data_IF_982287610328
#
_entry.id   IF_982287610328
#
_cell.length_a   1.000
_cell.length_b   1.000
_cell.length_c   1.000
_cell.angle_alpha   90.00
_cell.angle_beta   90.00
_cell.angle_gamma   90.00
#
_symmetry.space_group_name_H-M   'P 1'
#
loop_
_entity.id
_entity.type
_entity.pdbx_description
1 polymer ?
#
# COMPACT_ATOMS: atom_id res chain seq x y z
N UNK A 1 -3.94 -22.83 6.37
CA UNK A 1 -2.81 -22.61 7.12
C UNK A 1 -3.80 -21.11 8.08
N UNK A 2 -3.56 -20.91 9.69
CA UNK A 2 -3.54 -20.43 10.46
C UNK A 2 -2.65 -18.85 9.91
N UNK A 3 -3.67 -18.07 9.69
CA UNK A 3 -3.12 -16.46 9.69
C UNK A 3 -3.13 -15.64 10.29
N UNK A 4 -2.40 -15.07 11.20
CA UNK A 4 -2.87 -13.30 11.25
C UNK A 4 -2.55 -12.37 10.29
N UNK A 5 -3.71 -11.69 11.02
CA UNK A 5 -4.03 -10.33 9.49
C UNK A 5 -4.34 -9.15 10.78
N UNK A 6 -3.01 -8.22 10.59
CA UNK A 6 -3.15 -6.99 10.89
C UNK A 6 -3.45 -5.76 9.88
N UNK A 7 -4.42 -5.09 10.41
CA UNK A 7 -5.14 -3.99 9.60
C UNK A 7 -6.02 -4.79 8.52
N UNK A 8 -6.80 -5.81 9.10
CA UNK A 8 -7.78 -6.64 8.21
C UNK A 8 -9.37 -6.01 7.98
N UNK A 9 -9.34 -4.36 8.81
CA UNK A 9 -10.78 -3.91 8.48
C UNK A 9 -10.58 -2.90 7.59
N UNK A 10 -8.92 -2.24 7.24
CA UNK A 10 -9.03 -1.19 5.83
C UNK A 10 -9.03 -1.61 4.77
N UNK A 11 -8.17 -0.73 3.95
CA UNK A 11 -8.47 -0.43 2.40
C UNK A 11 -8.05 -2.06 2.28
N UNK A 12 -6.68 -2.57 1.82
CA UNK A 12 -6.11 -3.86 1.62
C UNK A 12 -7.04 -4.72 2.17
N UNK A 13 -6.56 -4.67 3.66
CA UNK A 13 -7.43 -5.94 4.59
C UNK A 13 -8.77 -6.67 4.48
N UNK A 14 -9.27 -5.90 3.96
CA UNK A 14 -10.95 -6.25 3.70
C UNK A 14 -11.04 -6.54 2.79
N UNK A 15 -10.32 -6.92 1.55
CA UNK A 15 -10.23 -7.99 0.23
C UNK A 15 -9.20 -9.02 0.22
N UNK A 16 -8.10 -9.02 1.45
CA UNK A 16 -7.52 -9.89 1.60
C UNK A 16 -7.79 -11.03 2.48
N UNK A 17 -8.58 -10.91 3.47
CA UNK A 17 -9.34 -11.60 4.29
C UNK A 17 -9.96 -12.63 3.63
N UNK A 18 -11.16 -12.34 2.73
CA UNK A 18 -11.97 -12.64 2.02
C UNK A 18 -11.40 -13.32 1.11
N UNK A 19 -10.07 -13.13 0.52
CA UNK A 19 -9.94 -14.04 -0.30
C UNK A 19 -8.55 -15.49 0.28
N UNK A 20 -8.06 -14.90 1.57
CA UNK A 20 -7.03 -16.05 2.25
C UNK A 20 -8.25 -17.05 2.68
N UNK A 21 -9.43 -16.91 3.51
CA UNK A 21 -10.35 -17.63 3.49
C UNK A 21 -11.49 -18.79 1.97
N UNK A 22 -11.58 -17.65 1.25
CA UNK A 22 -11.60 -18.35 0.28
C UNK A 22 -10.64 -19.52 -0.63
N UNK A 23 -9.05 -19.34 0.01
CA UNK A 23 -8.36 -20.21 -0.90
C UNK A 23 -8.17 -21.64 0.44
N UNK A 24 -8.90 -21.34 1.84
CA UNK A 24 -9.17 -22.43 2.80
C UNK A 24 -8.24 -22.31 3.71
N UNK A 25 -7.60 -20.80 4.34
CA UNK A 25 -7.02 -20.65 5.80
C UNK A 25 -7.97 -20.15 6.39
N UNK A 26 -7.72 -20.36 7.72
CA UNK A 26 -8.17 -19.58 8.84
C UNK A 26 -7.35 -18.38 9.22
N UNK A 27 -8.36 -17.88 9.85
CA UNK A 27 -7.82 -16.22 9.39
C UNK A 27 -8.47 -15.74 10.92
N UNK A 28 -7.50 -14.79 11.35
CA UNK A 28 -7.57 -14.07 12.71
C UNK A 28 -7.02 -12.64 12.43
N UNK A 29 -8.35 -11.74 12.57
CA UNK A 29 -7.61 -10.27 11.88
C UNK A 29 -7.49 -9.53 13.78
N UNK A 30 -6.79 -8.82 13.80
CA UNK A 30 -6.28 -7.85 15.13
C UNK A 30 -7.36 -6.52 14.75
N UNK A 31 -7.86 -6.66 16.12
CA UNK A 31 -9.59 -5.20 15.86
C UNK A 31 -8.93 -4.51 17.64
N UNK A 32 -8.77 -3.50 17.37
CA UNK A 32 -8.73 -2.54 18.72
C UNK A 32 -10.29 -1.90 19.04
N UNK A 33 -11.15 -2.36 17.64
CA UNK A 33 -12.40 -1.54 18.75
C UNK A 33 -13.82 -2.83 18.25
N UNK A 34 -14.38 -2.57 19.13
CA UNK A 34 -15.87 -3.40 18.51
C UNK A 34 -16.48 -3.21 16.99
N UNK A 35 -16.17 -2.26 16.47
CA UNK A 35 -16.60 -2.04 15.05
C UNK A 35 -15.65 -2.70 14.56
N UNK A 36 -14.60 -2.27 14.77
CA UNK A 36 -13.56 -3.75 13.99
C UNK A 36 -13.51 -5.10 14.10
N UNK A 37 -13.96 -5.34 15.15
CA UNK A 37 -14.33 -7.09 15.77
C UNK A 37 -15.43 -7.45 15.27
N UNK A 38 -16.23 -6.51 15.23
CA UNK A 38 -17.34 -6.84 14.14
C UNK A 38 -17.14 -7.16 12.65
N UNK A 39 -16.65 -5.97 12.07
CA UNK A 39 -16.27 -6.32 10.41
C UNK A 39 -15.49 -7.08 10.16
N UNK A 40 -14.40 -7.89 11.37
CA UNK A 40 -13.53 -9.02 10.60
C UNK A 40 -14.56 -9.92 10.98
N UNK A 41 -15.47 -10.15 12.14
CA UNK A 41 -16.76 -11.55 11.88
C UNK A 41 -17.19 -11.49 10.43
N UNK A 42 -17.80 -10.40 10.22
CA UNK A 42 -18.62 -10.13 9.18
C UNK A 42 -17.87 -10.89 7.94
N UNK A 43 -16.46 -10.51 8.04
CA UNK A 43 -15.45 -11.15 6.75
C UNK A 43 -15.19 -12.60 7.00
N UNK A 44 -16.10 -13.61 7.85
CA UNK A 44 -15.43 -14.78 8.06
C UNK A 44 -14.26 -15.13 9.19
N UNK A 45 -13.91 -13.62 9.54
CA UNK A 45 -12.71 -14.04 10.83
C UNK A 45 -12.68 -13.70 11.79
N UNK A 46 -11.51 -15.15 12.61
CA UNK A 46 -11.64 -14.47 14.12
C UNK A 46 -11.16 -14.02 14.43
N UNK A 47 -11.58 -13.26 16.06
CA UNK A 47 -11.01 -11.67 16.55
C UNK A 47 -9.95 -11.94 17.00
N UNK A 48 -9.42 -11.32 17.19
CA UNK A 48 -7.87 -11.07 18.33
C UNK A 48 -8.43 -9.87 18.79
N UNK A 49 -8.39 -9.48 19.47
CA UNK A 49 -8.51 -8.09 20.47
C UNK A 49 -7.40 -7.78 20.60
N UNK A 50 -6.70 -5.99 20.40
CA UNK A 50 -5.46 -6.04 20.75
C UNK A 50 -4.96 -4.35 20.09
N UNK A 51 -4.06 -3.98 20.35
CA UNK A 51 -3.65 -2.53 19.56
C UNK A 51 -2.20 -3.17 19.16
N UNK A 52 -2.12 -2.58 17.88
CA UNK A 52 -0.68 -1.84 17.47
C UNK A 52 0.56 -2.19 18.22
N UNK A 53 0.37 -1.10 19.32
CA UNK A 53 1.35 -1.25 20.54
C UNK A 53 1.58 -2.19 21.38
N UNK A 54 0.71 -3.01 21.27
CA UNK A 54 1.27 -4.41 22.00
C UNK A 54 2.14 -4.93 21.36
N UNK A 55 3.01 -4.96 21.58
CA UNK A 55 4.20 -6.03 21.00
C UNK A 55 3.95 -7.20 21.74
N UNK A 56 3.93 -7.57 22.97
CA UNK A 56 3.63 -8.73 23.33
C UNK A 56 2.73 -9.71 22.85
N UNK A 57 1.64 -8.82 22.45
CA UNK A 57 0.07 -9.65 22.28
C UNK A 57 0.26 -9.96 20.84
N UNK A 58 1.19 -8.69 19.95
CA UNK A 58 1.61 -9.38 18.47
C UNK A 58 2.37 -10.19 18.48
N UNK A 59 3.28 -10.65 19.27
CA UNK A 59 4.39 -12.00 19.32
C UNK A 59 3.68 -13.12 19.46
N UNK A 60 3.04 -12.88 20.41
CA UNK A 60 1.67 -13.91 20.63
C UNK A 60 1.10 -14.62 19.46
N UNK A 61 0.62 -13.49 18.80
CA UNK A 61 -0.55 -14.07 17.72
C UNK A 61 -0.08 -14.42 16.48
N UNK A 62 2.01 -13.78 16.05
CA UNK A 62 2.27 -14.57 15.27
C UNK A 62 3.08 -15.70 15.71
N UNK A 63 3.31 -15.94 17.14
CA UNK A 63 3.72 -17.54 17.26
C UNK A 63 2.71 -18.80 17.03
N UNK A 64 1.23 -18.07 17.49
CA UNK A 64 0.40 -18.63 17.21
C UNK A 64 -0.42 -19.07 15.84
N UNK A 65 0.33 -18.46 14.91
CA UNK A 65 0.12 -18.62 13.68
C UNK A 65 0.75 -19.25 12.45
N UNK A 66 0.42 -19.97 11.88
CA UNK A 66 1.48 -19.76 10.83
C UNK A 66 1.91 -19.32 9.66
N UNK A 67 1.26 -17.54 9.52
CA UNK A 67 1.90 -17.17 9.20
C UNK A 67 0.94 -15.35 9.59
N UNK A 68 1.63 -14.65 8.87
CA UNK A 68 1.51 -13.34 9.39
C UNK A 68 1.49 -12.32 8.42
N UNK A 69 0.46 -11.57 7.96
CA UNK A 69 0.10 -10.47 7.13
C UNK A 69 -0.04 -8.98 7.67
N UNK A 70 1.34 -8.13 7.42
CA UNK A 70 1.09 -6.58 8.01
C UNK A 70 0.59 -5.44 7.16
N UNK A 71 -0.59 -5.25 7.00
CA UNK A 71 -0.64 -4.16 6.31
C UNK A 71 -1.44 -3.11 7.07
N UNK A 72 -1.81 -3.21 7.85
CA UNK A 72 -1.64 -1.84 8.89
C UNK A 72 -0.69 -0.73 9.08
N UNK A 73 -1.24 0.42 8.59
CA UNK A 73 -1.11 1.56 8.63
C UNK A 73 -1.17 2.40 9.92
N UNK A 74 0.00 3.15 10.39
CA UNK A 74 -0.35 4.15 11.63
C UNK A 74 -0.50 5.90 10.95
N UNK A 75 -1.57 5.48 10.10
CA UNK A 75 -1.68 7.03 9.78
C UNK A 75 -2.55 8.38 10.73
N UNK A 76 -2.54 7.41 11.72
CA UNK A 76 -3.15 8.41 12.83
C UNK A 76 -1.97 9.35 13.74
N UNK A 77 -0.73 9.29 13.30
CA UNK A 77 0.19 9.79 13.90
C UNK A 77 0.78 10.70 12.52
N UNK A 78 0.07 10.49 11.38
CA UNK A 78 0.24 11.60 10.25
C UNK A 78 0.08 12.95 11.21
N UNK A 79 -0.84 13.87 11.70
CA UNK A 79 -1.63 14.99 11.90
C UNK A 79 -0.37 15.15 13.11
N UNK A 80 0.18 14.52 14.18
CA UNK A 80 0.88 14.81 14.79
C UNK A 80 2.35 14.76 14.65
N UNK A 81 2.85 13.82 14.16
CA UNK A 81 4.18 13.54 13.63
C UNK A 81 4.73 13.28 12.67
N UNK A 82 3.84 13.51 11.55
CA UNK A 82 4.39 13.20 9.89
C UNK A 82 4.50 11.57 9.78
N UNK A 83 5.52 11.23 8.98
CA UNK A 83 6.27 10.41 8.92
C UNK A 83 7.08 9.95 9.52
N UNK A 84 7.60 10.34 10.19
CA UNK A 84 9.09 10.41 10.81
C UNK A 84 8.24 9.38 12.01
N UNK A 85 7.18 9.76 12.65
CA UNK A 85 6.25 9.13 14.08
C UNK A 85 5.46 7.88 13.56
N UNK A 86 4.89 8.10 12.23
CA UNK A 86 4.23 6.58 11.77
C UNK A 86 6.12 5.61 11.56
N UNK A 87 7.19 5.81 10.86
CA UNK A 87 8.16 4.88 10.49
C UNK A 87 8.86 4.12 11.98
N UNK A 88 8.74 5.43 13.19
CA UNK A 88 9.03 4.64 14.52
C UNK A 88 8.13 4.27 14.87
N UNK A 89 7.16 4.08 14.93
CA UNK A 89 6.01 2.94 15.49
C UNK A 89 6.07 2.30 14.34
N UNK A 90 5.83 1.79 13.44
CA UNK A 90 5.78 0.42 12.60
C UNK A 90 7.11 0.07 12.65
N UNK A 91 8.24 0.54 12.52
CA UNK A 91 9.59 -0.31 12.88
C UNK A 91 9.39 -1.78 14.18
N UNK A 92 9.21 -1.28 15.26
CA UNK A 92 8.60 -2.00 16.47
C UNK A 92 8.24 -3.07 16.20
N UNK A 93 6.71 -3.05 15.81
CA UNK A 93 5.93 -3.68 14.81
C UNK A 93 6.28 -5.00 14.15
N UNK A 94 7.34 -4.75 13.38
CA UNK A 94 7.88 -6.33 12.29
C UNK A 94 8.67 -6.31 12.52
N UNK A 95 9.70 -5.86 13.72
CA UNK A 95 10.86 -6.29 14.63
C UNK A 95 10.45 -7.78 15.68
N UNK A 96 9.00 -7.15 16.08
CA UNK A 96 8.26 -7.98 17.60
C UNK A 96 8.04 -9.33 16.01
N UNK A 97 7.41 -9.47 15.29
CA UNK A 97 7.19 -10.00 14.40
C UNK A 97 8.63 -10.76 14.18
N UNK A 98 9.44 -10.55 14.22
CA UNK A 98 10.40 -11.53 13.40
C UNK A 98 11.22 -11.78 14.39
N UNK A 99 10.92 -11.21 16.01
CA UNK A 99 11.58 -12.13 17.06
C UNK A 99 10.75 -13.67 17.19
N UNK A 100 9.55 -13.60 16.96
CA UNK A 100 8.18 -14.13 17.23
C UNK A 100 8.40 -15.64 16.50
N UNK A 101 8.95 -14.96 15.33
CA UNK A 101 9.15 -16.42 14.08
C UNK A 101 10.46 -16.52 13.40
N UNK A 102 11.16 -16.10 14.44
CA UNK A 102 12.80 -16.34 14.17
C UNK A 102 12.93 -17.91 13.95
N UNK A 103 13.81 -18.82 12.71
CA UNK A 103 14.27 -19.64 12.88
C UNK A 103 12.90 -20.46 12.35
N UNK A 104 11.92 -20.49 12.30
CA UNK A 104 11.16 -21.30 12.32
C UNK A 104 10.34 -21.23 10.74
N UNK A 105 11.03 -20.70 9.80
CA UNK A 105 10.46 -20.13 8.41
C UNK A 105 9.00 -19.97 8.45
N UNK A 106 7.97 -19.77 9.07
CA UNK A 106 7.10 -19.26 9.25
C UNK A 106 7.10 -17.73 8.01
N UNK A 107 6.07 -17.35 7.46
CA UNK A 107 6.12 -16.22 6.31
C UNK A 107 5.42 -15.32 6.91
N UNK A 108 6.02 -13.75 7.08
CA UNK A 108 5.66 -12.62 7.26
C UNK A 108 5.57 -11.94 5.59
N UNK A 109 4.62 -11.22 5.56
CA UNK A 109 4.21 -10.12 4.24
C UNK A 109 4.10 -8.81 4.41
N UNK A 110 4.57 -7.92 4.83
CA UNK A 110 4.46 -6.74 4.87
C UNK A 110 4.06 -5.95 3.63
N UNK A 111 3.03 -4.90 3.94
CA UNK A 111 2.72 -4.03 3.05
C UNK A 111 4.13 -2.76 2.81
N UNK A 112 4.65 -2.61 2.02
CA UNK A 112 5.37 -1.74 1.48
C UNK A 112 4.73 -0.75 0.28
N UNK A 113 5.74 0.29 -0.28
CA UNK A 113 5.20 1.71 -0.89
C UNK A 113 5.65 1.43 -2.41
N UNK A 114 5.56 1.57 -3.59
CA UNK A 114 6.16 1.23 -4.92
C UNK A 114 7.54 2.99 -4.93
N UNK A 115 6.82 3.80 -3.87
CA UNK A 115 8.10 5.03 -4.02
C UNK A 115 9.24 4.85 -3.21
N UNK A 116 9.43 3.54 -2.60
CA UNK A 116 10.72 3.18 -1.58
C UNK A 116 12.02 2.89 -2.18
N UNK A 117 12.06 2.39 -3.68
CA UNK A 117 12.92 2.74 -4.60
C UNK A 117 13.58 4.01 -4.91
N UNK A 118 12.80 5.06 -4.52
CA UNK A 118 13.10 6.29 -5.16
C UNK A 118 12.78 6.68 -6.55
N UNK A 119 12.72 7.44 -7.61
CA UNK A 119 12.73 7.63 -9.30
C UNK A 119 14.04 7.45 -9.53
N UNK A 120 14.16 6.16 -11.05
CA UNK A 120 14.59 6.05 -11.42
C UNK A 120 14.62 6.32 -12.69
N UNK A 121 15.60 6.59 -13.84
CA UNK A 121 15.53 6.75 -14.95
C UNK A 121 14.85 5.77 -15.96
N UNK A 122 14.26 4.83 -15.30
CA UNK A 122 13.67 3.09 -15.77
C UNK A 122 12.47 2.87 -14.91
N UNK A 123 12.05 2.12 -15.63
CA UNK A 123 10.94 1.55 -14.64
C UNK A 123 11.45 0.94 -13.29
N UNK A 124 11.27 0.64 -12.22
CA UNK A 124 11.28 0.09 -11.41
C UNK A 124 11.08 -1.20 -11.10
N UNK A 125 11.94 -2.76 -10.88
CA UNK A 125 11.35 -3.77 -10.95
C UNK A 125 12.20 -4.61 -9.54
N UNK A 126 11.68 -5.93 -8.90
CA UNK A 126 11.39 -6.09 -7.42
C UNK A 126 12.45 -6.23 -7.34
N UNK A 127 13.69 -6.07 -7.79
CA UNK A 127 15.67 -6.54 -7.16
C UNK A 127 15.86 -4.79 -6.92
N UNK A 128 14.67 -4.01 -7.27
CA UNK A 128 15.30 -2.68 -6.59
C UNK A 128 14.99 -2.44 -5.00
N UNK A 129 16.29 -2.06 -4.38
CA UNK A 129 15.98 -2.41 -2.93
C UNK A 129 15.10 -1.14 -2.35
N UNK A 130 14.98 -0.82 -1.34
CA UNK A 130 14.03 0.09 -0.70
C UNK A 130 15.48 1.25 -0.54
N UNK A 131 15.54 2.04 -0.83
CA UNK A 131 16.27 2.84 -0.64
C UNK A 131 17.24 3.51 1.10
N UNK A 132 18.08 3.34 1.68
CA UNK A 132 18.61 3.54 2.78
C UNK A 132 17.84 5.30 3.19
N UNK A 133 17.28 5.89 4.69
CA UNK A 133 17.08 6.55 5.06
C UNK A 133 17.98 6.80 5.95
N UNK A 134 18.36 8.54 6.24
CA UNK A 134 19.03 9.28 7.34
C UNK A 134 18.59 10.70 7.83
N UNK A 135 19.48 11.09 8.18
CA UNK A 135 19.03 12.65 9.22
C UNK A 135 17.91 13.51 8.02
N UNK A 136 18.35 13.55 6.87
CA UNK A 136 18.53 14.45 5.65
C UNK A 136 16.87 14.11 5.29
N UNK A 137 16.85 13.16 5.07
CA UNK A 137 15.25 12.51 4.79
C UNK A 137 14.28 12.30 5.32
N UNK A 138 14.72 13.42 6.98
CA UNK A 138 13.46 13.30 7.98
C UNK A 138 11.86 13.99 7.33
N UNK A 139 10.91 13.81 7.98
CA UNK A 139 9.60 14.52 7.39
C UNK A 139 9.61 14.20 5.67
N UNK A 140 9.96 13.12 5.07
CA UNK A 140 9.53 12.72 3.94
C UNK A 140 9.58 11.51 3.78
N UNK A 141 8.39 10.63 2.89
CA UNK A 141 8.38 9.37 2.56
C UNK A 141 9.32 8.38 2.98
N UNK A 142 10.56 8.77 2.36
CA UNK A 142 12.11 8.15 2.38
C UNK A 142 12.25 7.34 3.68
N UNK A 143 11.64 8.26 5.13
CA UNK A 143 11.75 7.42 6.30
C UNK A 143 11.06 6.32 6.72
N UNK A 144 10.27 5.95 5.77
CA UNK A 144 9.39 4.57 5.96
C UNK A 144 10.06 3.71 5.36
N UNK A 145 10.86 3.70 4.53
CA UNK A 145 11.87 2.78 4.29
C UNK A 145 12.32 1.71 5.08
N UNK A 146 12.73 2.46 6.44
CA UNK A 146 13.46 1.74 7.47
C UNK A 146 12.55 0.16 7.86
N UNK A 147 10.99 0.24 7.57
CA UNK A 147 10.18 -0.59 8.10
C UNK A 147 10.70 -1.36 7.57
N UNK A 148 10.24 -1.47 6.00
CA UNK A 148 10.57 -2.63 4.38
C UNK A 148 11.94 -3.11 4.86
N UNK A 149 13.06 -2.24 4.78
CA UNK A 149 14.40 -3.17 4.75
C UNK A 149 14.38 -3.67 6.28
N UNK A 150 13.97 -3.34 7.08
CA UNK A 150 13.55 -4.42 8.55
C UNK A 150 12.82 -5.46 7.70
N UNK A 151 11.90 -5.24 7.15
CA UNK A 151 11.15 -6.81 7.21
C UNK A 151 12.24 -7.72 6.48
N UNK A 152 12.34 -6.76 4.65
CA UNK A 152 13.48 -7.84 4.50
C UNK A 152 14.58 -8.71 5.30
N UNK A 153 15.12 -7.83 5.87
CA UNK A 153 16.31 -8.28 6.27
C UNK A 153 16.23 -9.35 7.39
N UNK A 154 14.70 -9.61 7.81
CA UNK A 154 14.15 -11.03 8.81
C UNK A 154 14.89 -12.26 8.46
N UNK A 155 14.44 -11.75 6.63
CA UNK A 155 15.44 -13.29 6.10
C UNK A 155 16.42 -13.85 6.45
N UNK A 156 17.25 -13.33 7.20
CA UNK A 156 18.55 -13.65 7.67
C UNK A 156 18.58 -14.46 8.75
N UNK A 157 17.50 -14.04 9.80
CA UNK A 157 16.69 -14.61 10.89
C UNK A 157 16.34 -15.72 10.52
N UNK A 158 15.77 -16.65 9.67
CA UNK A 158 14.94 -17.77 9.02
C UNK A 158 13.79 -17.61 9.18
N UNK A 159 13.23 -16.41 9.18
CA UNK A 159 11.83 -15.98 8.61
C UNK A 159 11.62 -16.03 7.28
N UNK A 160 10.44 -16.39 6.35
CA UNK A 160 10.44 -16.39 5.47
C UNK A 160 9.95 -14.93 5.23
N UNK A 161 10.10 -13.85 5.13
CA UNK A 161 9.95 -12.19 4.98
C UNK A 161 9.85 -11.89 3.65
N UNK A 162 8.54 -11.39 3.49
CA UNK A 162 9.10 -10.08 1.91
C UNK A 162 7.57 -9.09 2.13
N UNK A 163 7.39 -8.32 1.21
CA UNK A 163 7.04 -7.32 1.52
C UNK A 163 6.72 -7.24 0.13
N UNK A 164 5.02 -6.98 -0.18
CA UNK A 164 4.23 -5.98 -1.53
C UNK A 164 4.32 -5.11 -1.46
N UNK A 165 4.61 -3.96 -2.30
CA UNK A 165 4.75 -2.92 -2.57
C UNK A 165 3.79 -2.75 -3.44
N UNK A 166 2.95 -1.75 -2.84
CA UNK A 166 1.75 -1.32 -3.39
C UNK A 166 1.86 -0.13 -4.13
N UNK A 167 0.83 -0.29 -5.34
CA UNK A 167 0.75 0.97 -6.10
C UNK A 167 0.77 2.50 -5.45
N UNK A 168 0.95 3.59 -5.88
CA UNK A 168 0.51 4.88 -5.66
C UNK A 168 -0.86 5.11 -5.99
N UNK A 169 -1.83 4.65 -6.48
CA UNK A 169 -3.06 4.67 -6.44
C UNK A 169 -3.65 3.15 -6.56
N UNK A 170 -3.60 2.81 -5.39
CA UNK A 170 -4.55 1.31 -4.93
C UNK A 170 -5.94 1.74 -5.15
N UNK A 171 -6.75 0.81 -6.28
CA UNK A 171 -7.98 1.64 -6.27
C UNK A 171 -9.08 0.57 -6.07
N UNK A 172 -10.40 1.17 -5.61
CA UNK A 172 -11.51 0.20 -5.91
C UNK A 172 -12.40 0.67 -4.67
N UNK A 173 -13.22 0.41 -4.33
CA UNK A 173 -14.80 0.54 -3.82
C UNK A 173 -14.37 1.21 -1.93
N UNK A 174 -12.88 0.12 -1.54
CA UNK A 174 -12.64 0.87 0.19
C UNK A 174 -11.82 1.78 0.08
N UNK A 175 -11.29 2.28 -0.88
CA UNK A 175 -10.40 3.37 -1.41
C UNK A 175 -10.79 4.86 -0.57
N UNK A 176 -10.93 5.38 0.38
CA UNK A 176 -11.33 6.36 0.99
C UNK A 176 -10.28 7.48 1.79
N UNK A 177 -9.19 7.42 1.36
CA UNK A 177 -8.24 8.26 2.10
C UNK A 177 -6.56 8.09 1.12
N UNK A 178 -6.53 7.26 -0.54
CA UNK A 178 -5.73 7.06 -1.24
C UNK A 178 -5.65 8.42 -1.62
N UNK A 179 -4.67 8.39 -2.70
CA UNK A 179 -4.16 9.82 -3.58
C UNK A 179 -5.18 9.98 -4.31
N UNK A 180 -6.19 8.96 -4.80
CA UNK A 180 -6.93 9.16 -6.11
C UNK A 180 -8.31 10.18 -5.61
N UNK A 181 -8.96 9.72 -4.30
CA UNK A 181 -10.10 10.27 -3.71
C UNK A 181 -9.23 11.61 -3.24
N UNK A 182 -7.95 11.45 -2.69
CA UNK A 182 -7.11 12.77 -2.70
C UNK A 182 -7.28 13.93 -4.07
N UNK A 183 -6.81 13.38 -5.08
CA UNK A 183 -6.71 14.19 -6.27
C UNK A 183 -8.38 14.46 -7.08
N UNK A 184 -8.93 13.67 -6.55
CA UNK A 184 -10.64 14.22 -6.95
C UNK A 184 -11.28 14.94 -6.17
N UNK A 185 -10.98 15.64 -4.38
CA UNK A 185 -11.29 16.33 -3.67
C UNK A 185 -10.26 17.22 -3.94
N UNK A 186 -9.42 17.49 -4.72
CA UNK A 186 -8.91 18.88 -4.80
C UNK A 186 -9.15 19.17 -6.23
N UNK A 187 -9.86 18.59 -7.25
CA UNK A 187 -10.49 19.11 -8.53
C UNK A 187 -11.55 19.08 -7.83
N UNK A 188 -12.27 18.99 -7.53
CA UNK A 188 -13.50 19.74 -6.59
C UNK A 188 -13.25 21.14 -5.91
N UNK A 189 -12.47 21.17 -4.98
CA UNK A 189 -12.05 22.35 -3.87
C UNK A 189 -11.83 23.66 -5.56
N UNK A 190 -10.97 22.97 -6.49
CA UNK A 190 -9.99 23.94 -6.97
C UNK A 190 -11.22 24.18 -8.57
N UNK A 191 -12.04 23.35 -8.61
CA UNK A 191 -12.90 23.42 -10.02
C UNK A 191 -12.15 23.07 -11.06
N UNK A 192 -11.52 22.58 -11.25
CA UNK A 192 -10.40 21.82 -12.35
C UNK A 192 -9.79 21.17 -11.69
N UNK A 193 -9.32 19.80 -13.14
CA UNK A 193 -8.21 18.73 -12.59
C UNK A 193 -7.15 19.11 -13.01
N UNK A 194 -6.05 19.76 -12.22
CA UNK A 194 -4.47 19.87 -12.60
C UNK A 194 -3.93 18.68 -12.70
N UNK A 195 -2.75 18.86 -13.56
CA UNK A 195 -1.94 17.83 -13.62
C UNK A 195 -0.59 18.80 -14.03
N UNK A 196 0.36 18.10 -13.62
CA UNK A 196 2.14 19.00 -13.39
C UNK A 196 2.65 19.25 -14.54
N UNK A 197 3.03 20.40 -15.17
CA UNK A 197 3.90 20.65 -16.58
C UNK A 197 2.67 20.04 -18.03
N UNK A 198 3.74 18.95 -18.69
CA UNK A 198 2.42 18.58 -19.82
C UNK A 198 2.03 17.59 -19.32
N UNK A 199 1.89 16.71 -17.86
CA UNK A 199 1.61 15.06 -17.36
C UNK A 199 1.87 14.28 -17.89
N UNK A 200 3.38 13.98 -18.14
CA UNK A 200 3.63 13.03 -19.29
C UNK A 200 4.43 12.02 -18.24
N UNK A 201 4.73 12.75 -17.10
CA UNK A 201 4.82 11.38 -15.41
C UNK A 201 4.07 10.70 -15.22
N UNK A 202 4.29 9.68 -15.18
CA UNK A 202 3.96 8.07 -15.40
C UNK A 202 3.45 7.99 -13.75
N UNK A 203 2.03 7.49 -13.25
CA UNK A 203 1.74 7.04 -12.23
C UNK A 203 1.39 5.56 -12.27
N UNK A 204 1.94 4.56 -11.19
CA UNK A 204 1.57 3.23 -11.28
C UNK A 204 0.59 3.16 -10.19
N UNK A 205 -0.85 2.10 -11.09
CA UNK A 205 -2.02 1.78 -9.98
C UNK A 205 -2.19 0.24 -10.17
N UNK A 206 -3.04 -0.24 -8.80
CA UNK A 206 -3.74 -1.92 -9.10
C UNK A 206 -5.00 -1.77 -8.50
N UNK A 207 -6.03 -2.23 -8.90
CA UNK A 207 -7.36 -2.47 -8.76
C UNK A 207 -6.86 -3.59 -7.13
N UNK A 208 -7.51 -3.54 -5.88
CA UNK A 208 -7.08 -3.33 -4.66
C UNK A 208 -6.72 -4.97 -4.33
N UNK A 209 -8.43 -5.87 -5.22
CA UNK A 209 -8.69 -7.25 -5.03
C UNK A 209 -7.11 -7.97 -5.91
N UNK A 210 -6.53 -7.38 -7.00
CA UNK A 210 -5.54 -8.12 -7.50
C UNK A 210 -4.27 -7.56 -6.76
N UNK A 211 -4.18 -6.73 -5.68
CA UNK A 211 -3.42 -6.61 -4.56
C UNK A 211 -3.87 -7.85 -3.42
N UNK A 212 -4.54 -7.89 -3.11
CA UNK A 212 -5.10 -9.26 -2.20
C UNK A 212 -4.85 -10.38 -2.23
N UNK A 213 -4.91 -10.92 -4.31
CA UNK A 213 -4.22 -12.22 -4.38
C UNK A 213 -2.78 -11.81 -4.38
N UNK A 214 -1.79 -11.23 -4.41
CA UNK A 214 -0.87 -11.12 -4.51
C UNK A 214 -0.35 -10.87 -2.91
N UNK A 215 -0.60 -10.74 -1.90
CA UNK A 215 -0.59 -10.68 -0.73
C UNK A 215 -0.65 -12.27 -0.06
N UNK A 216 -1.69 -13.12 -0.97
CA UNK A 216 -1.84 -14.75 -0.55
C UNK A 216 -0.87 -15.29 -1.15
N UNK A 217 -0.72 -15.08 -2.40
CA UNK A 217 0.29 -15.62 -3.36
C UNK A 217 1.65 -15.46 -2.79
N UNK A 218 2.24 -14.13 -2.16
CA UNK A 218 3.39 -13.83 -1.53
C UNK A 218 3.57 -14.58 -0.08
N UNK A 219 2.67 -15.00 0.71
CA UNK A 219 2.49 -15.51 1.88
C UNK A 219 2.59 -16.99 1.67
N UNK A 220 1.81 -17.62 1.21
CA UNK A 220 2.22 -18.93 0.52
C UNK A 220 3.32 -19.63 -0.22
N UNK A 221 3.42 -19.29 -0.84
CA UNK A 221 4.81 -19.36 -1.85
C UNK A 221 6.05 -18.19 -2.03
N UNK A 222 5.93 -17.55 -1.58
CA UNK A 222 6.90 -16.30 -1.86
C UNK A 222 8.23 -17.24 -0.89
N UNK A 223 9.76 -16.40 -2.02
CA UNK A 223 10.77 -16.48 -1.05
C UNK A 223 10.96 -15.60 0.08
N UNK A 224 11.77 -15.95 0.77
CA UNK A 224 12.75 -14.64 2.11
C UNK A 224 13.43 -14.00 1.55
N UNK A 225 13.10 -12.90 1.78
CA UNK A 225 14.00 -11.90 1.34
C UNK A 225 13.40 -11.02 0.34
N UNK A 226 12.84 -10.70 0.35
CA UNK A 226 11.95 -10.26 -1.50
C UNK A 226 11.16 -8.83 -1.51
N UNK A 227 11.41 -8.52 -2.67
CA UNK A 227 9.73 -7.51 -3.03
C UNK A 227 9.01 -8.01 -3.98
N UNK A 228 7.70 -7.31 -3.80
CA UNK A 228 6.88 -7.97 -4.86
C UNK A 228 6.06 -6.54 -5.21
N UNK A 229 5.59 -6.61 -6.61
CA UNK A 229 4.89 -5.14 -6.64
C UNK A 229 3.18 -5.32 -7.41
N UNK A 230 2.73 -5.05 -6.53
CA UNK A 230 1.41 -4.99 -6.57
C UNK A 230 0.88 -3.99 -7.68
N UNK A 231 1.76 -3.84 -8.92
CA UNK A 231 0.76 -2.57 -9.84
C UNK A 231 0.88 -3.44 -11.10
N UNK A 232 -0.23 -2.72 -11.66
CA UNK A 232 -0.64 -2.65 -13.14
C UNK A 232 1.12 -1.92 -13.87
N UNK A 233 1.39 -3.04 -15.43
CA UNK A 233 2.57 -3.23 -15.82
C UNK A 233 3.28 -1.70 -16.50
N UNK A 234 4.19 -0.86 -15.74
CA UNK A 234 4.21 0.29 -16.65
C UNK A 234 3.90 1.38 -16.04
N UNK A 235 3.14 2.48 -16.46
CA UNK A 235 2.07 3.57 -15.85
C UNK A 235 1.49 4.46 -16.59
N UNK A 236 0.55 4.77 -15.92
CA UNK A 236 -0.61 5.80 -16.42
C UNK A 236 -0.20 7.06 -16.63
N UNK A 237 -0.07 8.02 -18.02
CA UNK A 237 0.44 9.30 -17.78
C UNK A 237 -0.47 10.31 -16.98
N UNK A 238 -0.46 11.23 -15.82
CA UNK A 238 -0.81 11.98 -14.86
C UNK A 238 -1.50 12.39 -15.25
N UNK A 239 -1.70 13.32 -16.95
CA UNK A 239 -2.55 14.17 -17.41
C UNK A 239 -4.03 13.18 -17.84
N UNK A 240 -3.86 11.69 -17.94
CA UNK A 240 -4.69 11.04 -18.36
C UNK A 240 -5.35 10.78 -17.31
N UNK A 241 -5.11 10.61 -15.88
CA UNK A 241 -5.58 10.57 -14.87
C UNK A 241 -6.70 11.96 -14.40
N UNK A 242 -5.82 13.45 -14.82
CA UNK A 242 -6.26 14.36 -14.52
C UNK A 242 -7.66 14.98 -15.50
N UNK A 243 -7.35 14.20 -17.06
CA UNK A 243 -8.34 14.24 -17.50
C UNK A 243 -9.59 13.27 -17.31
N UNK A 244 -9.25 11.88 -17.02
CA UNK A 244 -10.04 11.19 -16.23
C UNK A 244 -11.12 11.79 -14.67
N UNK A 245 -10.51 12.41 -14.46
CA UNK A 245 -10.83 12.88 -12.96
C UNK A 245 -12.28 14.48 -13.51
N UNK A 246 -11.22 14.79 -14.52
CA UNK A 246 -11.81 16.16 -14.76
C UNK A 246 -13.43 15.70 -15.67
N UNK A 247 -12.97 15.18 -16.58
CA UNK A 247 -14.76 14.07 -17.37
C UNK A 247 -15.90 13.65 -16.67
N UNK A 248 -15.60 12.83 -15.46
CA UNK A 248 -16.48 12.70 -14.47
C UNK A 248 -16.86 13.90 -13.95
N UNK A 249 -16.09 14.46 -13.49
CA UNK A 249 -16.40 15.49 -12.66
C UNK A 249 -17.29 17.08 -13.04
N UNK A 250 -17.25 16.77 -14.87
CA UNK A 250 -17.75 17.89 -15.84
C UNK A 250 -17.14 19.27 -15.50
N UNK A 251 -15.82 19.16 -15.40
CA UNK A 251 -14.68 20.29 -14.76
C UNK A 251 -13.49 20.16 -15.89
N UNK A 252 -12.87 21.55 -16.20
CA UNK A 252 -11.87 21.27 -17.22
C UNK A 252 -10.76 20.28 -16.31
N UNK A 253 -9.50 19.86 -17.62
CA UNK A 253 -8.12 19.75 -17.10
C UNK A 253 -7.26 20.65 -17.31
N UNK A 254 -6.31 20.83 -17.04
CA UNK A 254 -5.50 22.07 -16.82
C UNK A 254 -3.95 21.48 -16.27
N UNK A 255 -3.10 21.73 -17.02
CA UNK A 255 -1.50 22.26 -16.72
C UNK A 255 -1.41 23.01 -15.93
N UNK A 256 -0.54 22.45 -14.39
CA UNK A 256 -0.26 23.45 -13.56
C UNK A 256 1.36 23.36 -14.08
N UNK A 257 1.50 25.11 -14.36
CA UNK A 257 3.03 25.01 -14.59
C UNK A 257 3.86 25.17 -13.13
N UNK A 258 5.49 24.75 -13.35
CA UNK A 258 6.55 24.53 -12.39
C UNK A 258 6.55 25.43 -11.00
N UNK A 259 6.42 26.66 -11.54
CA UNK A 259 6.32 27.85 -11.19
C UNK A 259 5.23 27.98 -10.02
N UNK A 260 4.38 27.39 -10.55
CA UNK A 260 2.72 27.34 -9.59
C UNK A 260 3.00 26.51 -8.62
N UNK A 261 3.61 25.34 -8.56
CA UNK A 261 4.06 24.17 -8.05
C UNK A 261 4.71 24.83 -6.42
N UNK A 262 5.40 25.48 -6.35
CA UNK A 262 6.16 25.65 -5.50
C UNK A 262 5.80 26.98 -4.64
N UNK A 263 4.79 27.84 -4.48
CA UNK A 263 4.07 28.41 -3.57
C UNK A 263 3.33 27.66 -2.82
N UNK A 264 1.92 28.07 -2.09
CA UNK A 264 1.08 27.29 -1.60
C UNK A 264 0.15 26.76 -2.63
N UNK A 265 1.03 25.81 -3.88
CA UNK A 265 0.38 25.69 -5.11
C UNK A 265 -0.78 24.37 -5.34
N UNK A 266 -1.26 24.40 -6.42
CA UNK A 266 -2.06 23.70 -6.56
C UNK A 266 -2.46 22.60 -5.78
N UNK A 267 -1.33 21.38 -5.99
CA UNK A 267 -1.16 20.23 -4.71
C UNK A 267 -0.65 20.25 -3.48
N UNK A 268 -0.34 21.39 -2.87
CA UNK A 268 0.11 21.27 -1.24
C UNK A 268 1.17 20.33 -0.87
N UNK A 269 0.67 19.47 -0.02
CA UNK A 269 1.93 18.62 0.34
C UNK A 269 1.91 17.33 -0.77
N UNK A 270 1.21 17.38 -0.96
CA UNK A 270 1.09 16.37 -2.58
C UNK A 270 2.29 16.86 -3.71
N UNK A 271 2.85 17.99 -3.31
CA UNK A 271 3.53 18.49 -4.67
C UNK A 271 4.71 17.50 -5.05
N UNK A 272 5.66 17.59 -4.16
CA UNK A 272 6.50 16.32 -4.10
C UNK A 272 6.61 15.25 -4.61
N UNK A 273 5.18 14.57 -4.53
CA UNK A 273 4.61 13.33 -4.65
C UNK A 273 4.13 13.13 -6.40
N UNK A 274 3.52 14.30 -6.67
CA UNK A 274 2.41 14.40 -7.83
C UNK A 274 3.58 14.70 -8.63
N UNK A 275 4.70 15.76 -8.79
CA UNK A 275 5.70 15.69 -9.51
C UNK A 275 6.50 14.45 -10.44
N UNK A 276 6.84 13.44 -9.39
CA UNK A 276 7.41 12.70 -9.89
C UNK A 276 7.34 11.58 -10.66
N UNK A 277 7.91 10.63 -11.39
CA UNK A 277 7.29 9.56 -11.95
C UNK A 277 7.45 8.50 -11.23
N UNK A 278 6.41 7.25 -11.32
CA UNK A 278 6.51 6.45 -10.82
C UNK A 278 6.25 5.11 -11.96
N UNK A 279 7.26 4.74 -12.58
CA UNK A 279 6.49 3.67 -13.93
C UNK A 279 7.25 2.33 -13.08
N UNK A 280 6.82 1.15 -13.13
CA UNK A 280 7.02 -0.08 -12.41
C UNK A 280 6.84 -1.24 -13.07
N UNK A 281 7.17 -2.12 -13.48
CA UNK A 281 7.42 -3.41 -13.39
C UNK A 281 7.23 -4.40 -12.57
N UNK A 282 5.86 -5.58 -12.64
CA UNK A 282 5.70 -6.48 -12.16
C UNK A 282 5.86 -8.13 -12.50
N UNK A 283 7.03 -8.07 -13.21
CA UNK A 283 7.31 -8.98 -14.62
C UNK A 283 8.05 -10.45 -13.52
N UNK A 284 8.65 -9.95 -11.93
CA UNK A 284 9.73 -11.10 -11.19
C UNK A 284 7.78 -11.75 -10.28
N UNK A 285 7.61 -10.35 -9.85
CA UNK A 285 6.33 -11.21 -9.30
C UNK A 285 5.20 -12.02 -10.09
N UNK A 286 4.82 -12.16 -11.36
CA UNK A 286 4.10 -12.70 -12.42
C UNK A 286 5.00 -14.17 -12.46
N UNK A 287 6.49 -14.41 -13.18
CA UNK A 287 7.00 -15.02 -13.54
C UNK A 287 7.31 -16.01 -12.23
N UNK A 288 7.38 -15.42 -10.79
CA UNK A 288 7.85 -16.32 -9.96
C UNK A 288 6.43 -16.69 -8.61
N UNK A 289 5.49 -16.10 -8.94
CA UNK A 289 4.42 -16.44 -8.04
C UNK A 289 3.19 -16.31 -8.79
N UNK A 290 3.51 -16.77 -10.13
CA UNK A 290 2.15 -17.21 -10.81
C UNK A 290 1.01 -15.88 -10.76
N UNK A 291 1.27 -15.02 -10.32
CA UNK A 291 0.12 -13.95 -9.87
C UNK A 291 0.00 -12.92 -11.58
N UNK A 292 -1.43 -12.88 -11.71
CA UNK A 292 -1.76 -12.08 -12.81
C UNK A 292 -2.67 -10.82 -12.07
N UNK A 293 -2.84 -9.55 -12.38
CA UNK A 293 -3.83 -8.73 -12.02
C UNK A 293 -5.06 -8.97 -13.03
N UNK A 294 -5.92 -9.23 -12.91
CA UNK A 294 -7.47 -9.80 -13.69
C UNK A 294 -8.21 -8.58 -13.47
N UNK A 295 -8.73 -8.03 -12.52
CA UNK A 295 -9.43 -6.44 -12.60
C UNK A 295 -9.29 -5.35 -13.58
N UNK A 296 -10.66 -4.22 -13.56
CA UNK A 296 -10.53 -3.74 -14.47
C UNK A 296 -9.45 -2.79 -14.44
N UNK A 297 -8.47 -2.16 -15.63
CA UNK A 297 -7.61 -0.95 -14.90
C UNK A 297 -7.98 0.09 -14.55
N UNK A 298 -6.90 1.29 -14.02
CA UNK A 298 -7.61 2.72 -13.04
C UNK A 298 -8.32 3.29 -13.84
N UNK A 299 -8.20 3.58 -15.25
CA UNK A 299 -9.20 4.47 -15.90
C UNK A 299 -10.66 3.53 -15.84
N UNK A 300 -10.92 3.10 -16.11
CA UNK A 300 -12.27 2.03 -16.23
C UNK A 300 -12.88 2.10 -15.18
N UNK A 301 -11.70 1.53 -14.35
CA UNK A 301 -12.30 1.15 -12.37
C UNK A 301 -13.15 2.32 -12.06
N UNK A 302 -12.86 3.38 -12.46
CA UNK A 302 -13.34 5.03 -11.76
C UNK A 302 -14.66 5.88 -12.38
N UNK A 303 -15.31 4.40 -12.88
CA UNK A 303 -16.85 4.35 -13.14
C UNK A 303 -17.36 3.47 -12.00
N UNK A 304 -16.89 2.97 -11.13
CA UNK A 304 -17.46 1.68 -10.45
C UNK A 304 -18.67 2.84 -9.04
N UNK A 305 -18.66 3.95 -9.18
CA UNK A 305 -19.91 4.25 -8.64
C UNK A 305 -19.29 5.22 -7.04
N UNK A 306 -18.03 4.57 -6.59
CA UNK A 306 -17.60 5.29 -5.36
C UNK A 306 -16.55 6.21 -5.73
N UNK A 307 -15.67 6.91 -6.87
CA UNK A 307 -14.96 7.59 -6.93
C UNK A 307 -16.40 9.08 -7.66
N UNK A 308 -16.95 8.60 -7.74
CA UNK A 308 -17.98 9.52 -8.49
C UNK A 308 -19.43 8.97 -8.44
N UNK A 309 -20.08 9.29 -7.24
CA UNK A 309 -21.38 8.67 -7.62
C UNK A 309 -22.08 9.51 -8.46
N UNK A 310 -23.28 8.58 -8.99
CA UNK A 310 -24.08 8.44 -10.00
C UNK A 310 -25.07 9.54 -9.55
N UNK A 311 -24.98 10.88 -10.51
CA UNK A 311 -25.94 11.91 -10.20
C UNK A 311 -27.77 11.53 -10.27
#
# INVERSE_FOLDING_TARGET
MRVFVAGGTGHSGSYIIPELIAAGHEVTGLARSDASAAALSALGAKVRRGDLQDLDGLKDAASDSDGVIHVAHRQDLLPSGGMDAVAAAELPIVLAYGEALAGTGKPLVAAGSMGSPGNLERSVVEEDPALPAGDEHKGTLRVRNVVERAVVDLAEQGVRSSVVRIANIAHGTTDRAGFLPTLIALAKEKGFAGYPGDGANLWNAVHIRDAASLFRLALEKGPAGRYWHAVEDGGTPFRAIAEAIAGRLGLPAVSVPNDALMTPGYFGFLTNIVTQSYPASNLITRRTLGWEPTQPGLLADMDNGHYVPAR
#
